data_IF_133784725430
#
_entry.id   IF_133784725430
#
_cell.length_a   1.000
_cell.length_b   1.000
_cell.length_c   1.000
_cell.angle_alpha   90.00
_cell.angle_beta   90.00
_cell.angle_gamma   90.00
#
_symmetry.space_group_name_H-M   'P 1'
#
loop_
_entity.id
_entity.type
_entity.pdbx_description
1 polymer ?
#
# COMPACT_ATOMS: atom_id res chain seq x y z
N UNK A 1 -11.82 5.55 3.82
CA UNK A 1 -11.01 4.66 4.63
C UNK A 1 -9.76 4.42 3.27
N UNK A 2 -10.22 3.64 2.38
CA UNK A 2 -8.86 3.16 1.45
C UNK A 2 -7.97 4.55 1.19
N UNK A 3 -8.98 5.57 0.55
CA UNK A 3 -7.68 7.00 0.41
C UNK A 3 -6.53 7.25 1.56
N UNK A 4 -6.99 7.13 2.59
CA UNK A 4 -5.79 6.64 4.15
C UNK A 4 -4.97 6.03 3.97
N UNK A 5 -5.13 4.82 3.21
CA UNK A 5 -4.40 3.70 3.21
C UNK A 5 -3.55 3.99 1.81
N UNK A 6 -4.16 4.76 0.96
CA UNK A 6 -3.41 5.00 0.06
C UNK A 6 -2.45 5.98 0.04
N UNK A 7 -2.72 6.81 0.93
CA UNK A 7 -1.85 8.32 1.17
C UNK A 7 -0.96 7.42 2.02
N UNK A 8 -1.35 6.82 3.10
CA UNK A 8 0.02 6.69 3.78
C UNK A 8 1.10 5.66 3.48
N UNK A 9 0.52 4.87 2.22
CA UNK A 9 1.57 4.09 1.26
C UNK A 9 2.26 4.95 0.96
N UNK A 10 1.56 5.79 -0.11
CA UNK A 10 2.81 6.82 -0.92
C UNK A 10 3.53 7.46 0.19
N UNK A 11 2.99 7.96 1.68
CA UNK A 11 3.67 8.64 2.58
C UNK A 11 5.20 7.69 2.99
N UNK A 12 4.79 6.71 3.08
CA UNK A 12 5.98 5.84 3.87
C UNK A 12 7.06 5.27 2.01
N UNK A 13 6.85 5.64 1.19
CA UNK A 13 7.23 5.14 -0.23
C UNK A 13 8.45 6.60 -0.64
N UNK A 14 8.04 7.85 0.70
CA UNK A 14 8.85 8.95 0.50
C UNK A 14 9.96 8.93 1.00
N UNK A 15 10.63 7.43 1.49
CA UNK A 15 11.70 7.26 2.57
C UNK A 15 12.42 6.33 1.29
N UNK A 16 12.29 6.26 0.98
CA UNK A 16 12.79 4.78 -0.06
C UNK A 16 13.82 5.73 -1.24
N UNK A 17 14.69 4.78 -1.49
CA UNK A 17 15.40 5.69 -3.05
C UNK A 17 14.53 4.96 -4.28
N UNK A 18 15.17 5.93 -5.16
CA UNK A 18 14.67 5.99 -6.68
C UNK A 18 14.20 4.36 -7.04
N UNK A 19 15.25 3.46 -7.29
CA UNK A 19 15.20 2.10 -7.38
C UNK A 19 14.31 1.55 -6.78
N UNK A 20 14.22 1.80 -5.02
CA UNK A 20 13.63 1.00 -4.26
C UNK A 20 11.59 1.25 -4.25
N UNK A 21 11.51 2.04 -4.76
CA UNK A 21 10.33 3.07 -5.30
C UNK A 21 9.89 2.18 -6.63
N UNK A 22 10.75 2.54 -7.73
CA UNK A 22 10.79 0.99 -8.77
C UNK A 22 10.18 0.29 -8.66
N UNK A 23 10.63 -0.76 -7.79
CA UNK A 23 10.83 -2.43 -7.75
C UNK A 23 9.34 -2.17 -6.99
N UNK A 24 8.90 -1.55 -5.55
CA UNK A 24 7.82 -1.49 -5.09
C UNK A 24 6.86 -1.40 -5.92
N UNK A 25 6.83 -0.57 -6.63
CA UNK A 25 5.81 -0.11 -7.92
C UNK A 25 5.62 -1.24 -9.22
N UNK A 26 6.41 -1.83 -9.51
CA UNK A 26 6.25 -3.39 -10.18
C UNK A 26 5.77 -4.38 -9.60
N UNK A 27 6.15 -4.71 -8.21
CA UNK A 27 5.41 -5.23 -7.22
C UNK A 27 4.12 -5.14 -7.05
N UNK A 28 3.49 -3.88 -7.04
CA UNK A 28 1.97 -3.56 -6.65
C UNK A 28 1.41 -4.06 -8.33
N UNK A 29 2.14 -3.50 -9.20
CA UNK A 29 1.24 -3.82 -10.92
C UNK A 29 1.42 -4.95 -11.06
N UNK A 30 2.01 -6.40 -10.62
CA UNK A 30 2.58 -7.41 -11.52
C UNK A 30 1.20 -7.97 -10.03
N UNK A 31 0.88 -7.59 -8.55
CA UNK A 31 0.12 -7.89 -7.75
C UNK A 31 -1.02 -7.85 -8.30
N UNK A 32 -1.76 -6.81 -8.77
CA UNK A 32 -2.97 -6.43 -9.47
C UNK A 32 -3.17 -7.22 -11.01
N UNK A 33 -1.72 -7.18 -11.48
CA UNK A 33 -1.94 -7.68 -12.91
C UNK A 33 -2.35 -9.58 -12.57
N UNK A 34 -1.69 -9.96 -11.91
CA UNK A 34 -2.24 -11.68 -11.06
C UNK A 34 -3.39 -11.89 -10.60
N UNK A 35 -4.12 -10.71 -10.20
CA UNK A 35 -5.22 -11.47 -9.44
C UNK A 35 -6.29 -11.01 -10.12
N UNK A 36 -6.29 -10.60 -10.94
CA UNK A 36 -7.71 -9.88 -12.21
C UNK A 36 -8.60 -11.64 -12.25
N UNK A 37 -7.79 -12.88 -12.16
CA UNK A 37 -8.69 -13.83 -12.43
C UNK A 37 -9.70 -13.98 -11.00
N UNK A 38 -9.26 -13.85 -10.09
CA UNK A 38 -9.89 -13.88 -8.53
C UNK A 38 -10.79 -12.59 -8.43
N UNK A 39 -10.43 -11.46 -9.28
CA UNK A 39 -11.11 -10.29 -8.92
C UNK A 39 -12.75 -10.85 -9.77
N UNK A 40 -12.78 -11.72 -10.99
CA UNK A 40 -13.96 -11.76 -11.38
C UNK A 40 -14.70 -12.56 -10.83
N UNK A 41 -14.25 -13.43 -10.28
CA UNK A 41 -15.42 -14.55 -9.48
C UNK A 41 -15.99 -13.63 -8.06
N UNK A 42 -16.12 -12.65 -7.93
CA UNK A 42 -16.35 -11.66 -7.13
C UNK A 42 -17.45 -11.29 -7.64
N UNK A 43 -18.62 -11.24 -6.89
CA UNK A 43 -19.75 -9.91 -7.64
C UNK A 43 -20.27 -8.75 -6.56
N UNK A 44 -20.57 -8.10 -7.44
CA UNK A 44 -20.96 -6.49 -6.56
C UNK A 44 -21.76 -7.00 -5.31
N UNK A 45 -22.74 -8.30 -5.33
CA UNK A 45 -23.62 -8.61 -4.02
C UNK A 45 -22.58 -9.34 -3.03
N UNK A 46 -21.63 -9.86 -3.27
CA UNK A 46 -20.64 -10.50 -2.59
C UNK A 46 -20.03 -9.64 -1.53
N UNK A 47 -19.74 -8.59 -2.82
CA UNK A 47 -18.79 -7.52 -1.71
C UNK A 47 -19.42 -6.43 -0.85
N UNK A 48 -20.33 -6.23 -1.07
CA UNK A 48 -21.56 -5.70 -0.22
C UNK A 48 -21.94 -6.87 1.11
N UNK A 49 -22.03 -8.21 0.62
CA UNK A 49 -22.33 -9.04 2.01
C UNK A 49 -20.83 -9.37 3.00
N UNK A 50 -19.70 -9.03 2.19
CA UNK A 50 -18.38 -8.87 2.91
C UNK A 50 -18.85 -8.16 3.81
N UNK A 51 -19.05 -6.46 3.50
CA UNK A 51 -19.03 -5.70 4.16
C UNK A 51 -20.49 -5.57 5.50
N UNK A 52 -21.05 -6.61 5.06
CA UNK A 52 -22.10 -6.22 6.26
C UNK A 52 -21.93 -7.54 7.11
N UNK A 53 -20.58 -8.39 6.76
CA UNK A 53 -20.58 -9.47 7.76
C UNK A 53 -19.55 -8.92 8.84
N UNK A 54 -20.15 -9.08 10.03
CA UNK A 54 -19.72 -8.47 11.27
C UNK A 54 -18.24 -9.34 11.68
N UNK A 55 -18.20 -10.82 11.53
CA UNK A 55 -16.96 -11.32 11.61
C UNK A 55 -15.34 -10.66 10.81
N UNK A 56 -16.06 -10.62 9.63
CA UNK A 56 -14.99 -10.07 8.48
C UNK A 56 -14.52 -8.83 8.82
N UNK A 57 -15.47 -8.04 9.24
CA UNK A 57 -15.27 -6.36 9.68
C UNK A 57 -14.46 -6.42 10.86
N UNK A 58 -14.70 -7.38 11.90
CA UNK A 58 -13.41 -7.28 13.15
C UNK A 58 -12.55 -7.82 12.66
N UNK A 59 -12.07 -8.75 11.81
CA UNK A 59 -10.51 -9.16 10.84
C UNK A 59 -10.11 -8.32 10.20
N UNK A 60 -10.99 -7.54 9.71
CA UNK A 60 -10.52 -6.08 8.61
C UNK A 60 -9.81 -5.24 9.86
N UNK A 61 -10.79 -4.75 11.15
CA UNK A 61 -10.26 -4.11 11.98
C UNK A 61 -8.61 -4.30 12.33
N UNK A 62 -8.38 -5.83 13.44
CA UNK A 62 -7.29 -6.40 13.89
C UNK A 62 -6.68 -6.25 13.02
N UNK A 63 -6.77 -6.17 11.63
CA UNK A 63 -5.08 -5.92 10.06
C UNK A 63 -4.74 -4.49 10.22
N UNK A 64 -6.01 -3.57 10.39
CA UNK A 64 -5.74 -2.61 10.40
C UNK A 64 -4.99 -2.24 11.95
N UNK A 65 -4.99 -2.60 12.66
CA UNK A 65 -4.58 -1.99 13.76
C UNK A 65 -2.63 -2.80 14.16
N UNK A 66 -2.93 -3.91 13.24
CA UNK A 66 -1.60 -4.50 12.68
C UNK A 66 -0.79 -3.59 11.98
N UNK A 67 -1.33 -2.84 10.95
CA UNK A 67 -0.71 -2.16 9.98
C UNK A 67 -0.58 -0.72 10.39
N UNK A 68 -1.18 -0.15 11.72
CA UNK A 68 -0.65 0.52 12.32
C UNK A 68 0.12 0.73 13.49
N UNK A 69 0.39 -0.12 14.02
CA UNK A 69 1.43 -0.67 14.47
C UNK A 69 2.57 -1.13 13.97
N UNK A 70 2.61 -2.02 12.94
CA UNK A 70 3.77 -1.61 11.85
C UNK A 70 4.43 -0.42 11.37
N UNK A 71 3.34 0.73 11.18
CA UNK A 71 3.44 1.79 10.51
C UNK A 71 4.54 2.90 12.01
N UNK A 72 3.40 2.64 13.52
CA UNK A 72 4.56 3.45 14.61
C UNK A 72 5.43 2.71 14.79
N UNK A 73 5.98 1.69 14.93
CA UNK A 73 7.25 0.70 15.07
C UNK A 73 8.20 1.27 13.93
N UNK A 74 7.64 1.83 12.50
CA UNK A 74 8.78 2.34 11.59
C UNK A 74 9.17 3.76 11.53
N UNK A 75 8.27 4.48 12.28
CA UNK A 75 8.78 6.10 12.75
C UNK A 75 9.64 6.01 14.18
N UNK A 76 9.28 5.03 15.26
CA UNK A 76 10.12 4.98 16.17
C UNK A 76 11.09 4.72 15.98
N UNK A 77 11.83 3.36 14.88
CA UNK A 77 12.78 2.93 14.49
C UNK A 77 13.67 3.62 13.19
N UNK A 78 13.07 4.31 12.44
CA UNK A 78 13.42 5.45 12.26
C UNK A 78 14.55 7.26 12.59
N UNK A 79 13.42 6.79 13.47
CA UNK A 79 13.85 8.15 15.08
C UNK A 79 15.08 7.69 15.32
N UNK A 80 15.29 6.63 16.06
CA UNK A 80 16.23 5.77 17.09
C UNK A 80 17.21 5.46 16.30
N UNK A 81 17.08 5.26 14.94
CA UNK A 81 18.53 4.80 13.89
C UNK A 81 19.03 6.41 13.64
N UNK A 82 18.21 7.20 13.80
CA UNK A 82 18.97 9.03 13.44
C UNK A 82 20.05 9.25 14.92
N UNK A 83 19.20 8.77 16.05
CA UNK A 83 20.05 9.52 17.15
C UNK A 83 20.73 8.41 17.88
N UNK A 84 20.93 7.22 17.65
CA UNK A 84 21.72 5.92 18.50
C UNK A 84 23.24 5.90 17.80
N UNK A 85 24.06 6.18 18.13
CA UNK A 85 25.29 6.10 17.60
C UNK A 85 25.77 4.96 17.77
N UNK A 86 24.97 3.39 18.27
CA UNK A 86 25.37 2.23 18.32
C UNK A 86 24.03 1.89 17.93
N UNK A 87 23.98 0.79 16.56
CA UNK A 87 22.99 0.06 16.09
C UNK A 87 23.49 -1.10 15.67
N UNK A 88 22.44 -2.03 16.77
CA UNK A 88 22.68 -3.39 17.11
C UNK A 88 21.99 -4.03 15.71
N UNK A 89 22.59 -5.31 14.80
CA UNK A 89 22.86 -5.68 13.49
C UNK A 89 20.92 -6.23 14.08
N UNK A 90 20.58 -6.74 15.20
CA UNK A 90 18.89 -7.21 14.99
C UNK A 90 18.35 -5.80 14.47
N UNK A 91 18.17 -4.73 14.99
CA UNK A 91 17.55 -3.57 14.69
C UNK A 91 17.46 -2.87 13.74
N UNK A 92 18.54 -3.72 12.94
CA UNK A 92 19.09 -3.35 11.44
C UNK A 92 17.97 -4.41 10.88
N UNK A 93 18.45 -5.10 10.91
CA UNK A 93 17.55 -6.23 10.04
C UNK A 93 16.14 -5.83 10.26
N UNK A 94 15.63 -5.98 11.42
CA UNK A 94 14.12 -5.65 12.01
C UNK A 94 13.67 -4.10 10.84
N UNK A 95 14.02 -2.64 10.94
CA UNK A 95 13.94 -1.57 10.57
C UNK A 95 14.00 -2.30 8.97
N UNK A 96 14.90 -2.88 7.95
CA UNK A 96 15.18 -2.95 6.86
C UNK A 96 13.72 -3.73 6.36
N UNK A 97 13.15 -5.12 7.01
CA UNK A 97 12.13 -5.25 7.28
C UNK A 97 10.89 -4.21 7.04
N UNK A 98 10.73 -3.65 8.18
CA UNK A 98 9.68 -2.92 8.48
C UNK A 98 9.52 -1.70 7.06
N UNK A 99 10.85 -1.17 7.08
CA UNK A 99 11.08 -0.27 5.38
C UNK A 99 10.89 -0.79 4.20
N UNK A 100 10.63 -2.08 3.79
CA UNK A 100 10.41 -2.94 3.02
C UNK A 100 8.56 -3.45 2.61
N UNK A 101 8.55 -3.14 3.74
CA UNK A 101 7.18 -3.80 3.96
C UNK A 101 6.23 -2.71 3.64
N UNK A 102 5.32 -2.74 2.62
CA UNK A 102 4.21 -1.93 1.69
C UNK A 102 3.27 -1.36 2.59
N UNK A 103 2.69 -2.35 3.70
CA UNK A 103 1.70 -2.07 4.72
C UNK A 103 0.51 -3.37 4.17
N UNK A 104 0.06 -3.92 5.36
CA UNK A 104 -0.86 -4.90 4.62
C UNK A 104 -2.36 -5.31 4.18
N UNK A 105 -3.04 -3.78 4.04
CA UNK A 105 -3.88 -2.88 4.29
C UNK A 105 -3.93 -2.85 2.91
N UNK A 106 -2.40 -2.32 2.17
CA UNK A 106 -2.44 -2.31 0.27
C UNK A 106 -2.85 -2.99 -0.14
N UNK A 107 -2.84 -4.63 0.02
CA UNK A 107 -3.20 -5.63 -0.98
C UNK A 107 -4.50 -5.79 -1.14
N UNK A 108 -5.55 -5.83 -0.04
CA UNK A 108 -6.86 -5.78 -0.19
C UNK A 108 -7.49 -4.46 -0.28
N UNK A 109 -6.93 -3.30 -0.43
CA UNK A 109 -7.71 -1.81 -0.67
C UNK A 109 -7.26 -2.25 -2.71
N UNK A 110 -5.65 -2.87 -2.73
CA UNK A 110 -5.60 -2.65 -4.44
C UNK A 110 -6.82 -3.41 -5.05
N UNK A 111 -6.73 -4.55 -4.77
CA UNK A 111 -7.93 -6.08 -5.01
C UNK A 111 -9.69 -5.04 -4.86
N UNK A 112 -10.34 -4.52 -4.16
CA UNK A 112 -10.89 -3.76 -4.03
C UNK A 112 -11.07 -2.63 -5.19
N UNK A 113 -10.19 -2.14 -5.22
CA UNK A 113 -10.27 -0.86 -6.29
C UNK A 113 -10.21 -1.56 -7.98
N UNK A 114 -9.30 -3.08 -7.62
CA UNK A 114 -9.47 -3.71 -9.22
C UNK A 114 -11.02 -4.46 -9.59
N UNK A 115 -11.17 -5.02 -8.49
CA UNK A 115 -12.79 -5.17 -8.38
C UNK A 115 -13.86 -4.23 -9.22
N UNK A 116 -13.68 -2.86 -8.68
CA UNK A 116 -14.56 -1.85 -8.40
C UNK A 116 -14.20 -1.19 -9.90
N UNK A 117 -13.31 -1.29 -11.06
CA UNK A 117 -12.53 -0.97 -11.93
C UNK A 117 -13.16 -1.96 -12.77
N UNK A 118 -13.24 -3.30 -12.72
CA UNK A 118 -13.30 -4.16 -13.50
C UNK A 118 -15.21 -3.72 -14.24
N UNK A 119 -15.99 -3.73 -12.96
CA UNK A 119 -17.45 -3.70 -12.60
C UNK A 119 -18.13 -2.19 -13.25
N UNK A 120 -17.05 -1.28 -13.79
CA UNK A 120 -17.07 0.10 -13.81
C UNK A 120 -16.67 0.34 -15.43
N UNK A 121 -16.45 -0.94 -15.79
CA UNK A 121 -16.45 -0.71 -17.54
C UNK A 121 -17.37 -2.05 -18.15
N UNK A 122 -18.38 -1.89 -18.07
CA UNK A 122 -18.56 -3.47 -18.74
C UNK A 122 -18.71 -3.41 -19.95
N UNK A 123 -18.20 -4.41 -20.95
CA UNK A 123 -17.91 -4.88 -22.44
C UNK A 123 -16.60 -4.59 -22.66
N UNK A 124 -15.35 -4.05 -21.78
CA UNK A 124 -14.11 -4.48 -21.75
C UNK A 124 -13.93 -5.54 -21.53
N UNK A 125 -12.89 -6.38 -22.07
CA UNK A 125 -12.74 -7.50 -21.42
C UNK A 125 -11.25 -7.09 -20.48
N UNK A 126 -11.60 -7.86 -19.03
CA UNK A 126 -11.77 -8.42 -17.60
C UNK A 126 -9.72 -8.12 -17.28
N UNK A 127 -9.19 -9.32 -18.23
CA UNK A 127 -7.56 -8.79 -18.34
C UNK A 127 -6.90 -7.64 -18.72
N UNK A 128 -7.53 -6.81 -19.97
CA UNK A 128 -7.26 -5.54 -20.26
C UNK A 128 -7.51 -4.50 -18.99
N UNK A 129 -8.74 -4.40 -18.50
CA UNK A 129 -8.46 -3.81 -17.49
C UNK A 129 -7.93 -4.09 -16.57
N UNK A 130 -7.64 -5.66 -16.22
CA UNK A 130 -6.51 -5.04 -14.84
C UNK A 130 -4.45 -5.03 -15.26
N UNK A 131 -4.68 -5.02 -16.34
CA UNK A 131 -3.36 -4.59 -17.26
C UNK A 131 -3.34 -3.19 -17.39
N UNK A 132 -4.39 -2.36 -17.65
CA UNK A 132 -4.30 -1.11 -17.98
C UNK A 132 -4.09 -0.32 -16.42
N UNK A 133 -5.17 -0.86 -15.47
CA UNK A 133 -4.98 -0.84 -14.42
C UNK A 133 -3.34 -0.85 -13.46
N UNK A 134 -3.15 -2.14 -13.51
CA UNK A 134 -1.60 -2.35 -13.39
C UNK A 134 -0.33 -1.10 -13.80
N UNK A 135 -0.48 -0.86 -15.13
CA UNK A 135 -0.12 -0.07 -16.09
C UNK A 135 0.37 1.18 -15.31
N UNK A 136 -1.03 1.97 -14.87
CA UNK A 136 -1.83 3.37 -14.28
C UNK A 136 -1.22 3.21 -12.81
N UNK A 137 -1.23 2.22 -12.12
CA UNK A 137 -0.76 2.20 -11.10
C UNK A 137 0.71 2.04 -10.97
N UNK A 138 1.48 1.62 -12.00
CA UNK A 138 3.06 1.77 -12.08
C UNK A 138 3.60 2.94 -12.12
N UNK A 139 3.17 3.92 -13.03
CA UNK A 139 3.24 5.23 -13.56
C UNK A 139 2.95 6.10 -12.43
N UNK A 140 1.40 5.57 -11.41
CA UNK A 140 0.80 6.51 -10.37
C UNK A 140 2.04 6.71 -9.49
N UNK A 141 2.21 5.50 -8.75
CA UNK A 141 2.88 5.33 -7.56
C UNK A 141 3.75 6.10 -7.53
N UNK A 142 5.13 6.52 -8.43
CA UNK A 142 6.33 7.12 -8.27
C UNK A 142 5.77 8.55 -8.85
N UNK A 143 4.72 8.95 -9.40
CA UNK A 143 4.35 10.13 -9.89
C UNK A 143 3.59 10.86 -8.38
N UNK A 144 3.11 10.05 -7.52
CA UNK A 144 2.64 10.45 -6.48
C UNK A 144 3.95 10.74 -5.07
N UNK A 145 4.62 9.77 -5.35
CA UNK A 145 5.78 9.73 -4.18
C UNK A 145 6.66 10.87 -4.45
N UNK A 146 7.25 11.46 -5.96
CA UNK A 146 7.50 12.00 -6.16
C UNK A 146 7.26 13.50 -5.85
N UNK A 147 5.53 13.45 -6.11
CA UNK A 147 5.04 15.00 -5.79
C UNK A 147 4.84 15.17 -4.17
N UNK A 148 4.70 14.12 -3.55
CA UNK A 148 4.89 14.49 -1.94
C UNK A 148 6.04 14.95 -1.60
N UNK A 149 6.98 14.28 -2.19
CA UNK A 149 8.67 14.87 -1.83
C UNK A 149 8.60 16.15 -2.18
N UNK A 150 8.12 17.16 -3.39
CA UNK A 150 8.22 18.12 -3.61
C UNK A 150 7.08 19.19 -2.85
N UNK A 151 6.31 18.64 -2.36
CA UNK A 151 5.26 19.50 -1.68
C UNK A 151 5.72 19.87 -0.06
N UNK A 152 6.22 18.13 0.22
CA UNK A 152 6.83 18.10 1.77
C UNK A 152 8.17 18.07 2.01
N UNK A 153 9.23 19.10 1.50
CA UNK A 153 10.66 18.27 1.92
C UNK A 153 11.41 18.15 2.58
N UNK A 154 10.70 18.79 3.75
CA UNK A 154 11.18 18.25 5.31
C UNK A 154 10.47 16.87 5.57
N UNK A 155 11.63 16.33 6.26
CA UNK A 155 11.13 14.81 6.30
C UNK A 155 11.03 14.41 7.96
N UNK A 156 10.88 15.70 8.78
CA UNK A 156 10.23 15.41 10.07
C UNK A 156 8.71 15.48 9.75
N UNK A 157 8.29 16.36 9.14
CA UNK A 157 6.82 16.78 8.58
C UNK A 157 6.39 15.68 8.32
N UNK A 158 7.31 14.60 7.45
CA UNK A 158 6.46 13.49 6.30
C UNK A 158 6.43 12.61 7.19
N UNK A 159 7.32 12.56 8.34
CA UNK A 159 7.06 11.30 9.57
C UNK A 159 5.85 11.71 10.70
N UNK A 160 5.62 12.47 10.94
CA UNK A 160 4.40 13.24 11.77
C UNK A 160 3.41 12.73 10.66
N UNK A 161 3.04 12.84 9.41
CA UNK A 161 2.16 12.47 9.03
C UNK A 161 1.64 11.03 8.35
N UNK A 162 2.44 10.38 8.50
CA UNK A 162 2.54 8.98 8.69
C UNK A 162 1.78 8.25 9.71
#
# INVERSE_FOLDING_TARGET
MMILVCFSFVLKQTFHGVKEIMIISVLVAFFVGMTWPFAIEQSKTQIAAWIADQKLMLDMAVLLSIDVALTMLFCVHHVDLKTSEHVSRRKWVFFIFLKYFPGLLVFPVLFSVLVMTIFLLPGVSFQVVAWVLAVVLLVLTPVFTYGLRWLLPERPIRLELL
#
